data_IF_973604018036
#
_entry.id   IF_973604018036
#
_cell.length_a   1.000
_cell.length_b   1.000
_cell.length_c   1.000
_cell.angle_alpha   90.00
_cell.angle_beta   90.00
_cell.angle_gamma   90.00
#
_symmetry.space_group_name_H-M   'P 1'
#
loop_
_entity.id
_entity.type
_entity.pdbx_description
1 polymer ?
#
# COMPACT_ATOMS: atom_id res chain seq x y z
N UNK A 1 -38.10 -13.17 16.41
CA UNK A 1 -37.12 -13.49 14.98
C UNK A 1 -36.43 -11.70 15.38
N UNK A 2 -34.86 -11.79 15.59
CA UNK A 2 -33.94 -10.82 15.61
C UNK A 2 -33.61 -10.59 14.44
N UNK A 3 -33.84 -9.38 13.65
CA UNK A 3 -32.87 -8.86 12.46
C UNK A 3 -32.20 -7.76 12.75
N UNK A 4 -31.11 -7.94 13.28
CA UNK A 4 -29.74 -6.90 13.16
C UNK A 4 -28.93 -7.06 13.06
N UNK A 5 -28.86 -6.79 11.18
CA UNK A 5 -27.07 -6.38 10.56
C UNK A 5 -27.20 -5.04 10.84
N UNK A 6 -26.41 -4.40 11.74
CA UNK A 6 -25.41 -3.33 11.75
C UNK A 6 -24.12 -3.83 10.93
N UNK A 7 -24.58 -3.42 9.57
CA UNK A 7 -23.58 -3.14 9.20
C UNK A 7 -22.23 -1.70 9.17
N UNK A 8 -20.84 -1.86 9.89
CA UNK A 8 -20.35 -0.42 10.60
C UNK A 8 -18.90 -0.86 9.70
N UNK A 9 -18.67 -0.10 8.49
CA UNK A 9 -17.54 -0.18 7.22
C UNK A 9 -16.97 1.02 8.19
N UNK A 10 -15.05 0.36 8.17
CA UNK A 10 -13.94 1.18 8.62
C UNK A 10 -12.89 1.00 7.23
N UNK A 11 -12.35 2.51 7.22
CA UNK A 11 -11.76 2.94 5.67
C UNK A 11 -10.44 2.22 6.60
N UNK A 12 -9.67 1.14 6.52
CA UNK A 12 -8.31 0.99 6.06
C UNK A 12 -8.04 0.79 4.13
N UNK A 13 -7.27 2.00 3.84
CA UNK A 13 -6.89 2.17 2.46
C UNK A 13 -5.99 1.20 2.76
N UNK A 14 -6.25 -0.45 2.09
CA UNK A 14 -5.17 -1.00 1.75
C UNK A 14 -4.64 -0.39 0.25
N UNK A 15 -3.54 0.68 -0.08
CA UNK A 15 -3.26 0.57 -1.05
C UNK A 15 -2.00 -1.02 -1.13
N UNK A 16 -2.78 -1.72 -2.19
CA UNK A 16 -2.25 -2.74 -2.98
C UNK A 16 -0.91 -2.39 -3.92
N UNK A 17 0.02 -2.22 -2.88
CA UNK A 17 1.31 -1.90 -3.25
C UNK A 17 1.88 -3.54 -3.91
N UNK A 18 1.59 -3.43 -5.28
CA UNK A 18 2.25 -4.45 -6.22
C UNK A 18 3.64 -4.33 -5.82
N UNK A 19 4.66 -5.30 -5.72
CA UNK A 19 5.94 -4.92 -4.75
C UNK A 19 6.51 -6.50 -5.11
N UNK A 20 6.97 -6.21 -6.64
CA UNK A 20 7.05 -7.26 -7.43
C UNK A 20 8.75 -7.22 -7.33
N UNK A 21 9.98 -8.02 -6.97
CA UNK A 21 11.22 -7.95 -6.90
C UNK A 21 11.79 -8.26 -7.97
N UNK A 22 12.92 -7.81 -8.06
CA UNK A 22 13.93 -7.86 -9.36
C UNK A 22 14.27 -9.13 -8.92
N UNK A 23 15.35 -10.21 -10.49
CA UNK A 23 15.47 -11.06 -10.51
C UNK A 23 17.29 -10.38 -10.05
N UNK A 24 18.27 -11.44 -9.16
CA UNK A 24 19.48 -11.39 -9.01
C UNK A 24 20.12 -11.73 -10.05
N UNK A 25 20.72 -10.84 -10.83
CA UNK A 25 21.93 -11.19 -11.73
C UNK A 25 23.26 -11.08 -11.26
N UNK A 26 23.72 -11.91 -10.80
CA UNK A 26 25.50 -11.84 -10.26
C UNK A 26 26.23 -11.46 -11.57
N UNK A 27 26.87 -10.56 -11.30
CA UNK A 27 27.98 -9.82 -11.98
C UNK A 27 29.03 -8.98 -11.26
N UNK A 28 29.77 -9.33 -11.10
CA UNK A 28 31.22 -9.27 -10.46
C UNK A 28 31.63 -8.17 -11.59
N UNK A 29 32.64 -7.38 -11.63
CA UNK A 29 33.96 -6.38 -12.05
C UNK A 29 33.52 -5.09 -11.67
N UNK A 30 34.63 -4.26 -11.23
CA UNK A 30 35.15 -2.91 -11.47
C UNK A 30 34.97 -2.05 -10.18
N UNK A 31 35.58 -2.01 -9.89
CA UNK A 31 36.38 -0.73 -8.64
C UNK A 31 36.51 0.35 -9.13
N UNK A 32 36.11 1.18 -9.47
CA UNK A 32 36.43 2.62 -9.90
C UNK A 32 35.74 3.43 -8.87
N UNK A 33 36.30 4.21 -8.48
CA UNK A 33 36.27 5.12 -7.19
C UNK A 33 35.91 6.64 -8.02
N UNK A 34 34.55 7.03 -7.58
CA UNK A 34 34.02 7.88 -8.38
C UNK A 34 33.59 8.83 -6.87
N UNK A 35 34.23 10.21 -7.17
CA UNK A 35 34.62 10.60 -6.19
C UNK A 35 33.20 11.72 -6.77
N UNK A 36 31.90 11.29 -5.40
CA UNK A 36 30.34 11.76 -5.94
C UNK A 36 30.67 12.96 -5.29
N UNK A 37 30.68 14.23 -5.91
CA UNK A 37 30.18 15.43 -5.16
C UNK A 37 28.85 15.99 -5.05
N UNK A 38 28.62 15.40 -3.81
CA UNK A 38 27.21 15.67 -3.43
C UNK A 38 27.03 17.24 -3.35
N UNK A 39 26.61 17.62 -4.61
CA UNK A 39 25.81 18.82 -4.55
C UNK A 39 24.40 18.39 -3.26
N UNK A 40 24.19 19.88 -2.82
CA UNK A 40 23.19 19.98 -1.88
C UNK A 40 21.99 20.06 -2.23
N UNK A 41 21.14 18.58 -2.43
CA UNK A 41 19.69 18.50 -2.72
C UNK A 41 19.01 19.92 -1.55
N UNK A 42 18.13 20.95 -2.17
CA UNK A 42 17.44 21.61 -1.47
C UNK A 42 16.60 21.36 -0.41
N UNK A 43 16.70 21.75 1.02
CA UNK A 43 15.47 21.22 2.01
C UNK A 43 14.21 21.57 2.12
N UNK A 44 13.49 21.84 0.81
CA UNK A 44 12.22 22.39 0.81
C UNK A 44 11.36 21.69 0.24
N UNK A 45 11.41 20.24 -0.23
CA UNK A 45 10.28 20.34 -0.49
C UNK A 45 9.67 19.11 0.85
N UNK A 46 8.50 19.61 1.46
CA UNK A 46 7.75 18.60 2.44
C UNK A 46 7.86 17.11 1.62
N UNK A 47 8.30 15.77 2.45
CA UNK A 47 8.23 14.38 2.09
C UNK A 47 6.60 14.48 1.82
N UNK A 48 6.46 13.35 0.26
CA UNK A 48 4.87 13.19 0.03
C UNK A 48 4.60 12.56 1.17
N UNK A 49 2.99 12.95 1.70
CA UNK A 49 2.28 12.63 2.04
C UNK A 49 2.22 11.01 2.29
N UNK A 50 2.73 10.21 2.91
CA UNK A 50 3.02 8.71 2.86
C UNK A 50 1.94 8.98 4.08
N UNK A 51 0.44 8.57 3.50
CA UNK A 51 -0.83 8.47 4.73
C UNK A 51 -0.04 7.47 5.91
N UNK A 52 -0.50 8.12 6.97
CA UNK A 52 0.14 7.59 8.27
C UNK A 52 -0.51 6.14 8.45
N UNK A 53 0.15 5.08 8.40
CA UNK A 53 -0.07 3.52 8.65
C UNK A 53 -0.33 3.32 10.04
N UNK A 54 -1.63 3.34 10.07
CA UNK A 54 -2.09 2.76 11.70
C UNK A 54 -2.33 1.30 12.07
N UNK A 55 -2.16 0.33 12.67
CA UNK A 55 -2.40 -0.77 12.57
C UNK A 55 -1.25 -2.00 12.92
N UNK A 56 -1.64 -3.12 12.81
CA UNK A 56 -0.25 -4.13 13.16
C UNK A 56 1.13 -3.63 11.65
N UNK A 57 0.88 -3.35 10.69
CA UNK A 57 1.70 -3.24 9.95
C UNK A 57 2.49 -2.42 10.60
N UNK A 58 1.82 -1.12 10.84
CA UNK A 58 2.79 0.65 11.36
C UNK A 58 4.04 -0.41 12.70
N UNK A 59 3.12 -1.12 13.70
CA UNK A 59 4.16 -1.73 14.23
C UNK A 59 4.90 -2.17 14.07
N UNK A 60 4.99 -3.32 13.40
CA UNK A 60 6.17 -4.17 12.40
C UNK A 60 7.31 -3.01 11.80
N UNK A 61 6.52 -2.11 10.67
CA UNK A 61 7.83 -1.20 10.51
C UNK A 61 8.62 -0.61 11.36
N UNK A 62 8.12 -0.22 12.71
CA UNK A 62 8.66 0.31 13.95
C UNK A 62 9.56 -0.58 14.44
N UNK A 63 9.37 -1.55 14.46
CA UNK A 63 10.22 -2.76 14.89
C UNK A 63 11.62 -2.73 14.00
N UNK A 64 11.50 -2.23 12.78
CA UNK A 64 12.47 -2.76 11.75
C UNK A 64 13.38 -1.47 11.95
N UNK A 65 13.13 -0.29 13.03
CA UNK A 65 13.41 0.79 12.83
C UNK A 65 14.06 1.29 14.11
N UNK A 66 13.57 0.00 14.93
CA UNK A 66 14.10 0.06 16.45
C UNK A 66 15.56 0.21 16.68
N UNK A 67 16.10 1.50 18.30
CA UNK A 67 17.27 1.51 18.28
C UNK A 67 17.74 0.36 18.67
N UNK A 68 19.34 0.11 18.76
CA UNK A 68 19.66 -0.79 18.82
C UNK A 68 19.78 -2.04 18.42
N UNK A 69 19.27 -2.09 17.31
CA UNK A 69 19.40 -3.63 16.75
C UNK A 69 20.50 -4.54 16.39
N UNK A 70 20.61 -5.18 16.81
CA UNK A 70 21.97 -6.15 16.31
C UNK A 70 21.98 -6.24 14.92
N UNK A 71 23.15 -7.05 13.99
CA UNK A 71 22.92 -7.42 12.80
C UNK A 71 21.74 -8.85 12.68
N UNK A 72 21.75 -9.74 13.73
CA UNK A 72 20.83 -10.89 13.82
C UNK A 72 19.73 -10.44 13.61
N UNK A 73 19.29 -9.61 14.90
CA UNK A 73 17.87 -9.13 14.83
C UNK A 73 17.43 -8.63 13.86
N UNK A 74 18.13 -7.22 12.84
CA UNK A 74 17.62 -6.73 11.81
C UNK A 74 17.83 -7.98 10.88
N UNK A 75 18.34 -8.92 10.26
CA UNK A 75 18.39 -9.80 9.16
C UNK A 75 16.73 -10.65 9.52
N UNK A 76 16.77 -11.28 10.92
CA UNK A 76 15.75 -11.70 10.81
C UNK A 76 13.94 -10.62 10.70
N UNK A 77 14.29 -9.72 11.28
CA UNK A 77 13.18 -8.86 10.92
C UNK A 77 13.16 -8.78 9.18
N UNK A 78 14.34 -8.24 8.79
CA UNK A 78 14.32 -7.78 7.42
C UNK A 78 13.81 -9.95 6.26
N UNK A 79 14.05 -10.39 7.10
CA UNK A 79 13.42 -11.54 6.42
C UNK A 79 11.98 -12.13 6.55
N UNK A 80 11.67 -11.60 7.92
CA UNK A 80 10.08 -11.48 8.22
C UNK A 80 8.92 -10.53 7.49
N UNK A 81 10.34 -9.53 6.88
CA UNK A 81 9.18 -8.51 5.93
C UNK A 81 9.80 -8.80 4.49
N UNK A 82 9.97 -9.63 4.14
CA UNK A 82 10.21 -10.11 2.95
C UNK A 82 9.09 -11.23 2.89
N UNK A 83 8.92 -12.11 3.46
CA UNK A 83 7.60 -12.92 3.93
C UNK A 83 6.53 -12.57 4.12
N UNK A 84 6.19 -11.34 3.86
CA UNK A 84 4.84 -10.88 4.57
C UNK A 84 4.63 -9.86 2.74
N UNK A 85 5.72 -10.31 2.24
CA UNK A 85 5.08 -9.81 0.64
C UNK A 85 3.99 -10.57 0.12
N UNK A 86 3.19 -9.90 -0.78
CA UNK A 86 1.94 -10.97 -1.16
C UNK A 86 2.89 -11.93 -2.48
N UNK A 87 2.70 -12.66 -2.96
CA UNK A 87 3.64 -13.48 -3.84
C UNK A 87 2.59 -12.87 -5.11
N UNK A 88 3.71 -12.56 -5.94
CA UNK A 88 3.61 -12.10 -7.57
C UNK A 88 2.72 -13.51 -8.22
N UNK A 89 1.71 -12.43 -8.53
CA UNK A 89 0.93 -13.17 -9.50
C UNK A 89 0.88 -13.05 -11.26
N UNK A 90 2.65 -13.52 -11.91
CA UNK A 90 2.68 -12.68 -13.07
C UNK A 90 1.49 -13.49 -13.93
N UNK A 91 0.71 -14.61 -13.64
CA UNK A 91 -0.43 -14.95 -14.78
C UNK A 91 -1.74 -13.69 -15.02
N UNK A 92 -2.13 -12.54 -13.81
CA UNK A 92 -2.93 -11.66 -13.62
C UNK A 92 -2.38 -10.39 -14.00
N UNK A 93 -1.05 -10.13 -13.72
CA UNK A 93 -0.15 -9.35 -14.54
C UNK A 93 -0.37 -9.62 -16.32
N UNK A 94 0.20 -10.41 -16.39
CA UNK A 94 0.09 -10.76 -17.97
C UNK A 94 -1.27 -10.89 -18.86
N UNK A 95 -1.67 -11.42 -17.99
CA UNK A 95 -3.77 -11.49 -18.58
C UNK A 95 -3.83 -9.51 -18.89
N UNK A 96 -3.74 -8.98 -17.75
CA UNK A 96 -3.90 -7.85 -17.85
C UNK A 96 -3.00 -7.01 -19.07
N UNK A 97 -2.20 -6.88 -18.90
CA UNK A 97 -1.08 -6.53 -20.09
C UNK A 97 -1.37 -7.16 -21.58
N UNK A 98 -2.00 -8.17 -21.79
CA UNK A 98 -2.75 -8.83 -23.04
C UNK A 98 -3.94 -8.24 -23.53
N UNK A 99 -5.02 -7.75 -22.45
CA UNK A 99 -6.31 -7.25 -22.33
C UNK A 99 -5.89 -5.47 -22.62
N UNK A 100 -5.01 -4.66 -22.00
CA UNK A 100 -4.17 -3.81 -22.37
C UNK A 100 -3.80 -3.92 -24.04
N UNK A 101 -3.26 -4.30 -24.60
CA UNK A 101 -2.43 -4.51 -25.40
C UNK A 101 -3.42 -4.18 -26.44
N UNK A 102 -4.74 -5.48 -26.42
CA UNK A 102 -5.75 -5.92 -27.35
C UNK A 102 -6.81 -4.44 -27.16
N UNK A 103 -6.43 -3.13 -26.60
CA UNK A 103 -6.82 -2.40 -26.49
C UNK A 103 -8.44 -2.41 -25.44
N UNK A 104 -8.74 -3.88 -25.66
CA UNK A 104 -10.18 -4.02 -24.33
C UNK A 104 -10.02 -4.93 -22.82
N UNK A 105 -10.73 -3.91 -21.78
CA UNK A 105 -10.45 -4.70 -21.35
C UNK A 105 -12.07 -5.05 -20.46
N UNK A 106 -12.13 -6.19 -19.88
CA UNK A 106 -13.09 -6.54 -19.22
C UNK A 106 -13.24 -6.49 -17.70
N UNK A 107 -13.67 -5.85 -17.05
CA UNK A 107 -13.34 -5.87 -15.74
C UNK A 107 -13.93 -7.30 -14.48
N UNK A 108 -15.20 -7.82 -15.49
CA UNK A 108 -15.30 -8.63 -14.87
C UNK A 108 -14.48 -10.60 -15.03
N UNK A 109 -13.50 -10.04 -15.97
CA UNK A 109 -12.78 -11.36 -16.00
C UNK A 109 -11.30 -11.23 -15.57
N UNK A 110 -10.84 -9.82 -15.11
CA UNK A 110 -9.56 -9.18 -14.58
C UNK A 110 -9.59 -8.90 -13.15
N UNK A 111 -10.84 -8.77 -12.39
CA UNK A 111 -11.41 -8.51 -11.33
C UNK A 111 -11.18 -9.92 -10.36
N UNK A 112 -10.36 -9.96 -9.40
CA UNK A 112 -10.63 -10.94 -8.04
C UNK A 112 -11.86 -11.18 -8.00
N UNK A 113 -12.31 -12.13 -7.82
CA UNK A 113 -13.80 -12.73 -6.75
C UNK A 113 -13.67 -12.24 -5.66
N UNK A 114 -15.05 -12.05 -5.01
CA UNK A 114 -15.23 -11.29 -3.80
C UNK A 114 -14.04 -12.67 -2.59
N UNK A 115 -14.35 -13.55 -3.07
CA UNK A 115 -13.70 -14.71 -2.43
C UNK A 115 -12.38 -15.03 -2.42
N UNK A 116 -11.94 -14.92 -3.38
CA UNK A 116 -10.29 -14.53 -3.70
C UNK A 116 -9.68 -13.34 -2.99
N UNK A 117 -10.90 -12.39 -2.39
CA UNK A 117 -10.00 -11.09 -2.08
C UNK A 117 -10.29 -11.29 -0.66
N UNK A 118 -11.03 -11.93 -0.13
CA UNK A 118 -11.55 -12.20 1.30
C UNK A 118 -10.24 -13.22 1.85
N UNK A 119 -9.79 -14.56 0.64
CA UNK A 119 -8.63 -15.24 0.70
C UNK A 119 -7.18 -14.28 0.78
N UNK A 120 -6.90 -13.50 -0.12
CA UNK A 120 -5.76 -12.49 0.29
C UNK A 120 -5.98 -11.60 1.26
N UNK A 121 -6.61 -11.23 1.73
CA UNK A 121 -6.66 -10.39 3.16
C UNK A 121 -6.38 -11.49 4.40
N UNK A 122 -6.96 -12.59 4.58
CA UNK A 122 -6.98 -13.51 5.42
C UNK A 122 -5.36 -13.71 5.28
N UNK A 123 -4.74 -13.95 4.42
CA UNK A 123 -3.10 -14.27 4.17
C UNK A 123 -2.76 -13.47 4.36
N UNK A 124 -2.96 -12.07 3.72
CA UNK A 124 -1.99 -10.85 4.42
C UNK A 124 -2.22 -10.90 5.61
N UNK A 125 -3.18 -10.92 6.76
CA UNK A 125 -3.36 -11.15 7.80
C UNK A 125 -2.26 -12.14 8.85
N UNK A 126 -2.90 -13.26 8.33
CA UNK A 126 -1.83 -14.15 8.94
C UNK A 126 -0.21 -13.97 9.00
N UNK A 127 -0.18 -13.28 7.48
CA UNK A 127 1.74 -13.00 7.42
C UNK A 127 1.94 -11.72 8.34
N UNK A 128 0.91 -10.72 8.73
CA UNK A 128 1.58 -10.01 9.52
C UNK A 128 1.07 -10.08 11.16
N UNK A 129 1.02 -11.19 11.20
CA UNK A 129 0.88 -12.04 12.82
C UNK A 129 1.93 -12.58 12.86
N UNK A 130 2.43 -13.61 12.17
CA UNK A 130 4.00 -14.12 11.76
C UNK A 130 4.51 -13.66 12.14
N UNK A 131 4.77 -12.08 11.53
CA UNK A 131 5.61 -10.89 11.19
C UNK A 131 5.91 -10.27 12.68
N UNK A 132 4.76 -9.88 13.18
CA UNK A 132 4.58 -9.30 14.84
C UNK A 132 5.06 -10.71 15.77
N UNK A 133 4.58 -11.95 15.56
CA UNK A 133 5.82 -12.83 16.71
C UNK A 133 6.85 -12.76 16.36
N UNK A 134 7.42 -12.65 15.03
CA UNK A 134 8.80 -12.89 15.10
C UNK A 134 9.53 -11.61 15.77
N UNK A 135 8.91 -10.59 15.54
CA UNK A 135 9.82 -8.99 16.16
C UNK A 135 9.83 -9.38 17.40
N UNK A 136 8.48 -9.60 17.79
CA UNK A 136 8.11 -9.90 19.69
C UNK A 136 9.61 -10.76 20.31
N UNK A 137 9.52 -11.71 19.53
CA UNK A 137 10.52 -12.77 20.19
C UNK A 137 11.92 -12.19 20.03
N UNK A 138 12.46 -11.39 18.47
CA UNK A 138 13.52 -11.00 18.60
C UNK A 138 14.37 -9.82 19.20
N UNK A 139 13.25 -8.75 19.73
CA UNK A 139 13.21 -7.81 20.13
C UNK A 139 13.70 -8.32 21.61
N UNK A 140 14.43 -7.40 21.97
CA UNK A 140 14.45 -7.38 24.11
C UNK A 140 13.30 -6.74 24.82
N UNK A 141 13.16 -7.03 25.82
CA UNK A 141 11.92 -5.78 26.73
C UNK A 141 11.84 -4.58 26.30
N UNK A 142 13.36 -3.56 26.60
CA UNK A 142 13.56 -2.60 26.35
C UNK A 142 13.12 -1.75 25.16
N UNK A 143 13.53 -3.13 23.55
CA UNK A 143 13.35 -2.24 22.21
C UNK A 143 11.93 -2.97 21.97
N UNK A 144 11.39 -3.53 22.99
CA UNK A 144 9.60 -3.69 22.72
C UNK A 144 9.07 -2.08 23.26
N UNK A 145 9.62 -1.94 24.56
CA UNK A 145 8.59 -0.71 25.12
C UNK A 145 9.60 0.73 23.99
N UNK A 146 10.78 0.60 23.73
CA UNK A 146 10.57 1.53 22.72
C UNK A 146 10.04 1.96 21.30
N UNK A 147 9.73 0.91 20.91
CA UNK A 147 9.08 0.61 19.59
C UNK A 147 7.31 0.77 20.07
N UNK A 148 7.11 0.83 21.40
CA UNK A 148 5.80 0.71 21.48
C UNK A 148 5.62 2.09 21.83
N UNK A 149 6.54 2.86 22.49
CA UNK A 149 6.42 4.42 22.83
C UNK A 149 6.72 5.13 21.58
N UNK A 150 7.29 4.94 20.55
CA UNK A 150 7.35 5.76 18.82
C UNK A 150 5.89 5.55 18.73
N UNK A 151 5.35 4.66 18.58
CA UNK A 151 3.73 4.30 17.85
C UNK A 151 2.67 4.99 18.60
N UNK A 152 3.15 5.08 19.76
CA UNK A 152 2.01 6.07 20.95
C UNK A 152 2.40 7.56 20.42
N UNK A 153 3.60 7.74 20.53
CA UNK A 153 4.00 9.13 19.66
C UNK A 153 3.17 9.70 18.81
N UNK A 154 3.65 8.68 17.32
CA UNK A 154 2.60 8.77 16.20
C UNK A 154 1.63 8.98 15.94
N UNK A 155 0.53 8.22 17.12
CA UNK A 155 -0.70 7.86 17.09
C UNK A 155 -1.16 9.73 17.66
N UNK A 156 -0.89 9.86 18.54
CA UNK A 156 -0.83 11.47 19.50
C UNK A 156 -0.49 12.40 18.39
N UNK A 157 0.60 12.55 17.83
CA UNK A 157 1.01 13.87 16.90
C UNK A 157 0.35 13.48 15.60
N UNK A 158 -0.52 12.49 14.83
CA UNK A 158 -1.07 12.00 14.17
C UNK A 158 -2.25 13.52 13.48
N UNK A 159 -1.62 14.52 12.64
CA UNK A 159 -2.78 15.48 12.35
C UNK A 159 -3.73 15.09 12.07
N UNK A 160 -4.88 15.42 13.03
CA UNK A 160 -6.19 15.35 12.34
C UNK A 160 -5.97 16.26 10.68
N UNK A 161 -6.34 14.96 9.57
CA UNK A 161 -6.26 15.28 8.22
C UNK A 161 -7.45 16.36 8.17
N UNK A 162 -6.72 17.50 7.74
CA UNK A 162 -7.92 18.30 7.51
C UNK A 162 -9.21 17.61 6.34
N UNK A 163 -10.64 17.42 6.85
CA UNK A 163 -11.28 17.24 5.77
C UNK A 163 -10.99 17.96 3.90
N UNK A 164 -11.04 16.52 3.01
CA UNK A 164 -10.68 17.49 1.86
C UNK A 164 -11.52 18.59 1.76
N UNK A 165 -11.21 19.74 0.64
CA UNK A 165 -12.17 20.61 0.61
C UNK A 165 -13.12 20.56 0.19
N UNK A 166 -14.15 20.88 0.06
CA UNK A 166 -15.77 20.38 -0.70
C UNK A 166 -15.18 21.10 -2.31
N UNK A 167 -15.58 19.76 -2.84
CA UNK A 167 -15.49 20.16 -4.53
C UNK A 167 -13.93 19.71 -4.97
N UNK A 168 -13.09 19.55 -4.00
CA UNK A 168 -11.68 18.98 -4.47
C UNK A 168 -11.61 17.75 -4.50
N UNK A 169 -11.68 16.70 -5.55
CA UNK A 169 -11.40 15.43 -5.55
C UNK A 169 -10.20 15.27 -5.35
N UNK A 170 -10.17 14.40 -4.20
CA UNK A 170 -8.95 14.30 -3.12
C UNK A 170 -7.51 14.34 -3.75
N UNK A 171 -6.83 15.28 -3.71
CA UNK A 171 -5.40 15.67 -4.36
C UNK A 171 -4.04 14.99 -4.33
N UNK A 172 -3.14 15.10 -4.83
CA UNK A 172 -3.41 15.76 -5.88
C UNK A 172 -3.00 14.89 -7.41
N UNK A 173 -3.90 15.22 -8.66
CA UNK A 173 -3.44 15.31 -10.04
C UNK A 173 -3.67 13.41 -10.93
N UNK A 174 -3.67 12.61 -9.88
CA UNK A 174 -3.61 11.11 -9.99
C UNK A 174 -4.60 10.17 -9.24
N UNK A 175 -5.80 10.54 -10.11
CA UNK A 175 -6.51 9.46 -9.84
C UNK A 175 -6.30 7.99 -10.11
N UNK A 176 -7.14 7.01 -10.18
CA UNK A 176 -6.48 4.99 -9.57
C UNK A 176 -5.80 4.80 -10.41
N UNK A 177 -5.48 5.37 -11.80
CA UNK A 177 -4.81 5.45 -12.57
C UNK A 177 -3.52 6.07 -12.63
N UNK A 178 -3.10 7.11 -12.28
CA UNK A 178 -2.55 8.38 -12.42
C UNK A 178 -0.83 7.58 -11.87
N UNK A 179 -0.68 7.06 -11.37
CA UNK A 179 0.75 6.21 -11.14
C UNK A 179 1.09 5.26 -12.20
N UNK A 180 0.44 4.53 -13.16
CA UNK A 180 0.20 3.95 -14.09
C UNK A 180 0.33 4.51 -15.25
N UNK A 181 -0.03 5.46 -15.44
CA UNK A 181 -0.16 6.73 -16.66
C UNK A 181 0.75 7.47 -16.34
N UNK A 182 1.55 7.57 -15.68
CA UNK A 182 2.97 8.52 -15.64
C UNK A 182 3.59 7.65 -16.35
N UNK A 183 4.50 8.44 -17.30
CA UNK A 183 5.70 7.70 -17.80
C UNK A 183 5.40 7.04 -19.31
N UNK A 184 3.71 7.16 -19.62
CA UNK A 184 3.41 6.13 -20.74
C UNK A 184 3.79 7.34 -22.28
N UNK A 185 4.07 7.93 -21.89
CA UNK A 185 4.14 9.70 -23.30
C UNK A 185 2.70 9.85 -23.46
N UNK A 186 1.92 10.43 -22.53
CA UNK A 186 1.19 11.07 -22.69
C UNK A 186 1.09 12.95 -22.69
N UNK A 187 0.73 13.30 -23.92
CA UNK A 187 0.67 15.06 -24.07
C UNK A 187 -0.51 15.31 -23.41
N UNK A 188 -0.39 16.60 -23.03
CA UNK A 188 -1.49 17.45 -22.36
C UNK A 188 -3.25 17.20 -22.87
N UNK A 189 -2.95 17.19 -24.05
CA UNK A 189 -4.32 16.99 -24.78
C UNK A 189 -5.08 15.90 -24.32
N UNK A 190 -4.02 14.82 -24.10
CA UNK A 190 -4.59 13.26 -24.44
C UNK A 190 -4.69 12.92 -22.86
N UNK A 191 -4.02 13.81 -21.60
CA UNK A 191 -3.91 13.66 -20.13
C UNK A 191 -5.84 14.37 -20.02
N UNK A 192 -5.94 15.68 -20.49
CA UNK A 192 -7.36 16.07 -20.33
C UNK A 192 -8.10 15.34 -20.92
N UNK A 193 -8.26 14.78 -22.27
CA UNK A 193 -9.26 13.64 -22.43
C UNK A 193 -9.65 12.34 -21.48
N UNK A 194 -8.68 11.87 -21.16
CA UNK A 194 -8.77 10.93 -20.23
C UNK A 194 -9.59 11.80 -19.12
N UNK A 195 -8.80 12.41 -18.22
CA UNK A 195 -9.55 13.19 -17.23
C UNK A 195 -10.90 13.41 -16.74
N UNK A 196 -11.11 14.05 -18.70
CA UNK A 196 -12.38 14.51 -18.85
C UNK A 196 -13.67 12.98 -19.03
N UNK A 197 -12.80 12.41 -19.53
CA UNK A 197 -13.62 10.54 -19.61
C UNK A 197 -13.87 9.99 -18.45
N UNK A 198 -13.20 9.93 -17.25
CA UNK A 198 -12.92 9.28 -15.60
C UNK A 198 -14.39 10.44 -15.28
N UNK A 199 -14.32 11.81 -15.42
CA UNK A 199 -14.92 12.67 -14.58
C UNK A 199 -16.63 12.64 -15.45
N UNK A 200 -16.27 12.52 -16.45
CA UNK A 200 -18.13 11.76 -16.93
C UNK A 200 -18.48 10.84 -16.46
N UNK A 201 -17.85 9.41 -16.22
CA UNK A 201 -18.58 8.43 -15.66
C UNK A 201 -18.63 8.30 -13.98
N UNK A 202 -18.32 9.53 -13.67
CA UNK A 202 -18.69 9.55 -12.14
C UNK A 202 -18.83 8.65 -11.35
N UNK A 203 -17.74 8.23 -11.26
CA UNK A 203 -17.24 6.91 -10.14
C UNK A 203 -17.58 7.27 -8.75
N UNK A 204 -18.71 6.96 -8.59
CA UNK A 204 -19.40 7.26 -7.34
C UNK A 204 -18.67 6.59 -5.78
N UNK A 205 -17.68 6.89 -5.59
CA UNK A 205 -16.70 6.13 -4.51
C UNK A 205 -17.67 7.32 -3.51
N UNK A 206 -18.98 7.14 -2.61
CA UNK A 206 -19.06 7.25 -1.43
C UNK A 206 -18.27 6.85 -0.35
N UNK A 207 -17.14 6.74 0.15
CA UNK A 207 -16.73 6.97 1.19
C UNK A 207 -17.60 7.56 2.61
N UNK A 208 -17.93 7.25 3.02
CA UNK A 208 -18.75 7.52 4.18
C UNK A 208 -17.43 8.45 5.28
N UNK A 209 -17.12 9.84 5.48
CA UNK A 209 -16.43 10.01 6.69
C UNK A 209 -16.33 9.30 7.37
N UNK A 210 -15.43 8.66 8.28
CA UNK A 210 -15.14 7.29 9.01
C UNK A 210 -16.08 8.08 10.45
N UNK A 211 -16.64 7.60 11.04
CA UNK A 211 -17.72 7.89 12.35
C UNK A 211 -16.01 8.44 13.12
N UNK A 212 -16.38 9.68 14.17
CA UNK A 212 -15.72 9.47 15.19
C UNK A 212 -15.74 7.67 16.03
N UNK A 213 -16.60 7.45 16.49
CA UNK A 213 -17.00 6.19 16.94
C UNK A 213 -15.88 5.42 16.79
N UNK A 214 -16.21 5.05 15.22
CA UNK A 214 -15.26 3.85 14.89
C UNK A 214 -13.46 4.34 14.85
N UNK A 215 -12.96 5.70 15.03
CA UNK A 215 -12.07 6.20 14.81
C UNK A 215 -11.33 5.62 16.64
N UNK A 216 -11.94 6.17 17.76
CA UNK A 216 -11.67 6.18 18.57
C UNK A 216 -11.87 4.22 19.45
N UNK A 217 -12.73 3.27 18.36
CA UNK A 217 -12.59 2.04 18.64
C UNK A 217 -11.32 1.70 18.04
N UNK A 218 -10.88 2.01 16.75
CA UNK A 218 -9.66 1.45 16.44
C UNK A 218 -8.68 2.20 17.21
N UNK A 219 -8.74 3.32 17.57
CA UNK A 219 -7.63 3.62 18.51
C UNK A 219 -7.58 2.68 20.10
N UNK A 220 -8.39 2.67 20.45
CA UNK A 220 -8.64 1.61 21.83
C UNK A 220 -7.89 0.42 21.63
N UNK A 221 -8.25 -0.23 20.18
CA UNK A 221 -7.68 -1.97 19.82
C UNK A 221 -6.17 -1.86 19.41
N UNK A 222 -5.84 -0.50 19.36
CA UNK A 222 -4.19 -0.07 18.73
C UNK A 222 -3.92 -0.09 20.15
N UNK A 223 -4.44 0.57 21.46
CA UNK A 223 -3.76 0.68 22.23
C UNK A 223 -3.78 -0.37 23.13
N UNK A 224 -4.64 -1.59 23.28
CA UNK A 224 -4.78 -2.98 23.37
C UNK A 224 -3.69 -3.84 22.99
N UNK A 225 -3.51 -3.54 21.43
CA UNK A 225 -2.57 -4.18 20.86
C UNK A 225 -1.19 -3.76 21.59
N UNK A 226 -0.99 -2.53 21.52
CA UNK A 226 0.55 -1.94 21.96
C UNK A 226 0.85 -2.62 23.35
N UNK A 227 -0.45 -2.60 24.26
CA UNK A 227 0.39 -2.94 25.49
C UNK A 227 0.57 -4.42 25.41
N UNK A 228 -0.33 -5.20 24.82
CA UNK A 228 0.16 -6.80 25.07
C UNK A 228 1.43 -6.93 24.30
N UNK A 229 2.01 -5.80 22.85
CA UNK A 229 3.53 -6.60 22.38
C UNK A 229 4.17 -6.04 23.62
N UNK A 230 4.00 -5.00 24.46
CA UNK A 230 5.14 -4.28 25.67
C UNK A 230 5.34 -5.77 26.26
N UNK A 231 4.20 -6.38 26.75
CA UNK A 231 4.07 -7.42 27.40
C UNK A 231 4.75 -9.02 27.03
N UNK A 232 5.63 -9.48 27.79
CA UNK A 232 6.40 -11.16 27.87
C UNK A 232 5.38 -11.64 27.16
N UNK A 233 3.88 -11.68 27.24
CA UNK A 233 2.66 -12.67 26.94
C UNK A 233 2.56 -12.25 25.57
N UNK A 234 2.86 -11.71 24.74
CA UNK A 234 2.14 -11.49 23.34
C UNK A 234 1.98 -12.10 22.86
N UNK A 235 0.48 -12.77 22.23
CA UNK A 235 -0.05 -13.84 21.34
C UNK A 235 -0.17 -13.19 19.85
N UNK A 236 0.28 -13.07 18.69
CA UNK A 236 0.20 -12.56 17.62
C UNK A 236 -1.80 -13.41 17.05
N UNK A 237 -1.57 -14.63 17.90
CA UNK A 237 -3.21 -15.32 17.30
C UNK A 237 -4.20 -13.73 18.10
N UNK A 238 -3.92 -13.30 18.89
CA UNK A 238 -4.98 -12.58 19.39
C UNK A 238 -5.20 -10.79 18.76
N UNK A 239 -4.62 -10.98 17.59
CA UNK A 239 -4.45 -10.04 16.86
C UNK A 239 -5.87 -9.77 16.21
N UNK A 240 -6.77 -8.16 16.49
CA UNK A 240 -7.77 -8.43 15.25
C UNK A 240 -8.24 -8.85 14.56
N UNK A 241 -9.13 -9.17 13.90
CA UNK A 241 -10.00 -9.93 12.85
C UNK A 241 -9.65 -8.65 11.88
N UNK A 242 -9.38 -8.35 10.19
CA UNK A 242 -9.00 -7.41 9.46
C UNK A 242 -10.56 -6.73 9.44
N UNK A 243 -10.66 -5.47 9.39
CA UNK A 243 -12.00 -4.95 8.76
C UNK A 243 -12.43 -5.17 8.44
N UNK A 244 -13.42 -5.41 7.51
CA UNK A 244 -14.46 -5.56 6.36
C UNK A 244 -13.69 -4.24 5.42
N UNK A 245 -13.62 -4.46 3.99
CA UNK A 245 -12.45 -3.79 3.20
C UNK A 245 -13.84 -2.53 2.90
N UNK A 246 -12.91 -1.39 2.63
CA UNK A 246 -13.85 -0.47 1.97
C UNK A 246 -13.92 -0.61 0.62
N UNK A 247 -15.09 -0.18 -0.49
CA UNK A 247 -15.54 -0.31 -1.30
C UNK A 247 -13.84 0.12 -2.30
N UNK A 248 -13.50 -1.12 -3.29
CA UNK A 248 -12.80 -0.45 -4.27
C UNK A 248 -12.21 0.59 -5.01
N UNK A 249 -11.55 1.53 -4.79
CA UNK A 249 -11.79 2.52 -6.11
C UNK A 249 -11.72 1.61 -7.65
N UNK A 250 -12.73 1.71 -8.54
CA UNK A 250 -13.49 1.39 -9.50
C UNK A 250 -11.94 1.43 -10.78
N UNK A 251 -10.89 0.24 -10.36
CA UNK A 251 -9.46 0.18 -10.99
C UNK A 251 -9.85 -0.17 -12.91
N UNK A 252 -10.06 -1.01 -12.29
CA UNK A 252 -10.48 -2.34 -13.99
C UNK A 252 -11.50 -1.36 -14.47
N UNK A 253 -12.54 -0.79 -14.39
CA UNK A 253 -13.45 -0.19 -14.97
C UNK A 253 -13.11 1.44 -15.42
N UNK A 254 -12.06 1.66 -14.35
CA UNK A 254 -10.69 3.06 -15.15
C UNK A 254 -10.39 2.87 -16.24
N UNK A 255 -9.60 1.51 -16.18
CA UNK A 255 -9.50 1.11 -17.17
C UNK A 255 -9.77 0.35 -18.43
N UNK A 256 -10.96 0.25 -18.51
CA UNK A 256 -12.08 -0.21 -19.38
C UNK A 256 -12.12 1.22 -20.58
N UNK A 257 -12.61 2.75 -19.38
CA UNK A 257 -12.69 3.90 -20.00
C UNK A 257 -11.01 4.34 -20.80
N UNK A 258 -10.41 3.98 -20.28
CA UNK A 258 -8.74 4.71 -20.61
C UNK A 258 -8.24 4.22 -21.69
N UNK A 259 -7.73 2.67 -21.93
CA UNK A 259 -8.02 1.70 -22.85
C UNK A 259 -7.84 1.83 -24.07
N UNK A 260 -9.20 2.50 -24.33
CA UNK A 260 -9.33 2.83 -25.68
C UNK A 260 -9.27 4.10 -26.42
N UNK A 261 -8.83 4.68 -25.56
CA UNK A 261 -8.36 6.25 -25.73
C UNK A 261 -6.46 6.58 -26.15
N UNK A 262 -5.92 5.44 -25.72
CA UNK A 262 -4.82 5.10 -25.85
C UNK A 262 -4.16 4.51 -27.62
N UNK A 263 -3.29 5.11 -27.90
CA UNK A 263 -2.64 4.45 -29.13
C UNK A 263 -1.28 3.29 -28.97
N UNK A 264 -1.14 2.61 -29.76
CA UNK A 264 -0.75 0.88 -29.70
C UNK A 264 0.40 1.01 -28.86
N UNK A 265 1.37 2.50 -29.10
CA UNK A 265 3.00 2.34 -28.43
C UNK A 265 2.30 2.94 -27.28
N UNK A 266 1.79 3.41 -26.23
CA UNK A 266 1.20 3.85 -25.61
C UNK A 266 0.33 2.41 -24.63
N UNK A 267 -0.50 2.10 -25.31
CA UNK A 267 -0.79 0.61 -24.92
C UNK A 267 0.27 -0.20 -24.77
N UNK A 268 1.09 -0.34 -25.36
CA UNK A 268 2.34 -0.98 -25.16
C UNK A 268 3.35 -0.89 -24.04
N UNK A 269 3.71 0.28 -23.79
CA UNK A 269 4.49 0.55 -22.61
C UNK A 269 3.67 0.85 -21.51
N UNK A 270 2.45 0.87 -21.44
CA UNK A 270 1.30 0.33 -20.13
C UNK A 270 1.27 -1.00 -19.46
N UNK A 271 1.35 -2.13 -20.53
CA UNK A 271 1.40 -3.45 -20.89
C UNK A 271 3.07 -3.73 -20.19
N UNK A 272 3.55 -3.27 -20.60
CA UNK A 272 5.27 -3.46 -20.18
C UNK A 272 5.27 -3.22 -18.69
N UNK A 273 4.61 -2.28 -18.64
CA UNK A 273 4.97 -1.84 -17.22
C UNK A 273 4.07 -2.27 -16.00
N UNK A 274 2.96 -2.87 -16.48
CA UNK A 274 2.07 -3.98 -15.63
C UNK A 274 3.25 -5.52 -15.52
N UNK A 275 3.55 -5.82 -16.52
CA UNK A 275 4.24 -7.13 -16.45
C UNK A 275 5.37 -7.06 -15.59
N UNK A 276 6.15 -5.59 -15.83
CA UNK A 276 7.64 -5.30 -15.14
C UNK A 276 6.78 -5.49 -13.39
N UNK A 277 5.81 -5.08 -13.44
CA UNK A 277 5.32 -4.21 -12.05
C UNK A 277 5.83 -3.08 -11.84
N UNK A 278 5.43 -2.81 -10.20
CA UNK A 278 5.83 -1.69 -9.68
C UNK A 278 7.43 -1.53 -9.57
N UNK A 279 8.31 -0.36 -9.75
CA UNK A 279 9.46 0.06 -9.86
C UNK A 279 9.78 0.53 -8.11
N UNK A 280 10.54 -0.06 -7.82
CA UNK A 280 11.40 0.07 -6.50
C UNK A 280 11.52 1.58 -6.08
N UNK A 281 11.39 1.87 -5.61
CA UNK A 281 11.31 4.00 -4.79
C UNK A 281 13.29 4.20 -5.49
N UNK A 282 14.01 2.92 -4.99
CA UNK A 282 15.13 3.57 -4.65
C UNK A 282 16.08 3.79 -6.82
N UNK A 283 14.84 2.90 -7.45
CA UNK A 283 15.20 2.65 -8.87
C UNK A 283 14.77 3.97 -9.47
N UNK A 284 13.98 4.80 -8.98
CA UNK A 284 13.41 6.04 -9.85
C UNK A 284 14.82 7.00 -9.85
N UNK A 285 15.64 7.20 -10.99
CA UNK A 285 16.54 7.93 -10.94
C UNK A 285 16.15 8.47 -12.39
#
# INVERSE_FOLDING_TARGET
MPNLRRSFLVSLIFTTAASVLGCAADARLGDDEVESDSAAIGDGAPPPHVGVMFGPPALFFEALQAPGLTADQRSKLEAAERAMRPSARPERAAALAAAIRAGSIDPSKLAPSSEEELRMRQDMHTRFADALATAHRVLDTEQRAAVVARVRGRMEHAPELPPPPPGMPGGPAHGPLGFLLADIGLDDAKRTEIESALEATRFEIKLPPPDAKVRAGHRAQMEDLLESFASDDFDAADLPAPPEAPPRPPFFEALEIVVPLLDDSQREALASKIERGPMPPHRRR
#
